data_IF_351169843419
#
_entry.id   IF_351169843419
#
_cell.length_a   1.000
_cell.length_b   1.000
_cell.length_c   1.000
_cell.angle_alpha   90.00
_cell.angle_beta   90.00
_cell.angle_gamma   90.00
#
_symmetry.space_group_name_H-M   'P 1'
#
loop_
_entity.id
_entity.type
_entity.pdbx_description
1 polymer ?
#
# COMPACT_ATOMS: atom_id res chain seq x y z
N UNK A 1 -47.96 11.66 -37.78
CA UNK A 1 -46.39 11.44 -37.63
C UNK A 1 -46.29 12.88 -36.36
N UNK A 2 -46.81 12.20 -35.25
CA UNK A 2 -46.17 13.26 -34.19
C UNK A 2 -46.05 13.27 -32.45
N UNK A 3 -46.17 11.69 -32.30
CA UNK A 3 -45.90 10.68 -31.59
C UNK A 3 -44.38 10.13 -31.01
N UNK A 4 -43.44 9.80 -31.81
CA UNK A 4 -41.99 9.59 -31.98
C UNK A 4 -41.09 10.50 -31.25
N UNK A 5 -41.47 11.70 -30.99
CA UNK A 5 -40.70 12.75 -30.53
C UNK A 5 -40.80 13.20 -28.86
N UNK A 6 -41.34 12.28 -28.53
CA UNK A 6 -40.91 12.14 -26.94
C UNK A 6 -40.98 11.33 -25.86
N UNK A 7 -39.33 10.91 -26.13
CA UNK A 7 -38.84 9.72 -26.00
C UNK A 7 -36.94 9.95 -26.05
N UNK A 8 -36.77 10.62 -25.89
CA UNK A 8 -35.28 11.24 -25.57
C UNK A 8 -35.17 12.27 -24.56
N UNK A 9 -35.38 12.48 -23.49
CA UNK A 9 -34.99 13.45 -22.49
C UNK A 9 -35.23 12.89 -21.13
N UNK A 10 -34.71 11.64 -20.85
CA UNK A 10 -34.05 11.09 -19.59
C UNK A 10 -32.74 10.70 -19.85
N UNK A 11 -31.44 11.24 -20.21
CA UNK A 11 -30.56 10.92 -20.12
C UNK A 11 -30.01 11.32 -18.92
N UNK A 12 -30.41 10.86 -17.77
CA UNK A 12 -30.07 11.00 -16.40
C UNK A 12 -28.35 10.76 -16.53
N UNK A 13 -27.57 11.83 -16.36
CA UNK A 13 -25.78 11.57 -16.12
C UNK A 13 -26.05 10.64 -14.92
N UNK A 14 -25.58 9.64 -14.91
CA UNK A 14 -25.27 8.85 -14.26
C UNK A 14 -23.55 8.95 -13.69
N UNK A 15 -23.58 10.31 -12.90
CA UNK A 15 -21.68 10.75 -12.34
C UNK A 15 -21.84 9.60 -10.88
N UNK A 16 -20.34 8.83 -11.72
CA UNK A 16 -20.10 7.82 -10.29
C UNK A 16 -19.68 8.71 -9.30
N UNK A 17 -20.04 7.33 -7.96
CA UNK A 17 -20.08 8.44 -6.83
C UNK A 17 -17.97 8.18 -7.01
N UNK A 18 -17.80 9.63 -5.96
CA UNK A 18 -16.43 9.94 -5.71
C UNK A 18 -15.82 8.50 -4.60
N UNK A 19 -15.05 8.31 -5.04
CA UNK A 19 -14.48 7.04 -3.71
C UNK A 19 -13.07 7.50 -3.16
N UNK A 20 -12.66 7.62 -2.01
CA UNK A 20 -11.54 7.17 -1.64
C UNK A 20 -11.24 5.62 -1.25
N UNK A 21 -9.81 5.76 -1.45
CA UNK A 21 -9.32 4.02 -1.19
C UNK A 21 -7.50 3.83 -0.99
N UNK A 22 -7.19 3.19 0.00
CA UNK A 22 -6.26 3.16 0.03
C UNK A 22 -5.90 1.83 -0.94
N UNK A 23 -4.71 1.83 -2.04
CA UNK A 23 -4.28 0.75 -3.24
C UNK A 23 -2.85 0.35 -2.62
N UNK A 24 -2.12 -0.39 -2.77
CA UNK A 24 -3.10 -1.53 -3.88
C UNK A 24 -3.59 -2.14 -2.62
N UNK A 25 -4.79 -3.02 -2.99
CA UNK A 25 -5.38 -4.10 -2.72
C UNK A 25 -4.47 -5.28 -2.42
N UNK A 26 -4.01 -5.20 -0.85
CA UNK A 26 -3.04 -5.90 -0.89
C UNK A 26 -2.52 -7.19 -0.71
N UNK A 27 -1.65 -7.90 -1.24
CA UNK A 27 -1.32 -9.61 -1.22
C UNK A 27 -0.56 -9.85 -0.23
N UNK A 28 -0.06 -10.79 -0.08
CA UNK A 28 0.65 -11.70 0.98
C UNK A 28 2.50 -10.89 0.56
N UNK A 29 3.01 -10.60 1.88
CA UNK A 29 4.11 -9.99 2.29
C UNK A 29 4.78 -10.62 2.93
N UNK A 30 6.38 -10.10 3.14
CA UNK A 30 6.82 -10.58 4.18
C UNK A 30 6.81 -9.92 4.96
N UNK A 31 7.61 -10.39 6.51
CA UNK A 31 8.39 -9.47 7.95
C UNK A 31 9.41 -8.90 7.14
N UNK A 32 10.11 -7.64 7.23
CA UNK A 32 10.82 -6.73 7.12
C UNK A 32 10.64 -6.17 5.94
N UNK A 33 10.26 -6.44 4.62
CA UNK A 33 9.36 -5.54 3.83
C UNK A 33 8.90 -4.39 3.87
N UNK A 34 8.92 -3.63 2.78
CA UNK A 34 8.34 -2.72 2.91
C UNK A 34 7.03 -2.49 2.21
N UNK A 35 5.74 -2.06 2.22
CA UNK A 35 4.55 -1.74 1.79
C UNK A 35 4.09 -0.43 1.77
N UNK A 36 3.86 -0.07 0.42
CA UNK A 36 3.70 1.14 -0.18
C UNK A 36 2.29 1.29 -0.20
N UNK A 37 1.34 2.08 -0.06
CA UNK A 37 -0.01 2.11 -0.28
C UNK A 37 -0.17 3.77 -0.90
N UNK A 38 -0.82 3.91 -1.37
CA UNK A 38 -1.44 5.34 -1.96
C UNK A 38 -2.41 5.38 -1.84
N UNK A 39 -2.88 6.26 -0.93
CA UNK A 39 -4.44 7.27 -0.72
C UNK A 39 -4.86 7.79 -2.24
N UNK A 40 -5.84 7.00 -2.93
CA UNK A 40 -6.61 7.17 -3.85
C UNK A 40 -7.55 7.45 -4.31
N UNK A 41 -8.27 8.71 -4.93
CA UNK A 41 -9.07 9.57 -5.34
C UNK A 41 -9.69 9.34 -7.18
N UNK A 42 -10.78 8.61 -6.57
CA UNK A 42 -11.34 8.35 -7.99
C UNK A 42 -13.03 9.08 -8.29
N UNK A 43 -13.16 9.15 -9.49
CA UNK A 43 -14.04 9.71 -9.62
C UNK A 43 -14.80 11.03 -9.10
N UNK A 44 -13.83 12.12 -8.62
CA UNK A 44 -13.62 13.31 -8.01
C UNK A 44 -14.07 14.43 -9.01
N UNK A 45 -15.01 15.55 -8.08
CA UNK A 45 -15.09 16.25 -9.07
C UNK A 45 -14.90 17.31 -7.96
N UNK A 46 -14.19 18.42 -8.56
CA UNK A 46 -14.07 19.69 -7.69
C UNK A 46 -12.87 19.79 -6.78
N UNK A 47 -12.18 18.44 -6.27
CA UNK A 47 -11.79 18.30 -4.84
C UNK A 47 -10.69 19.97 -4.89
N UNK A 48 -10.48 20.40 -3.54
CA UNK A 48 -8.99 21.16 -3.36
C UNK A 48 -8.66 20.73 -1.92
N UNK A 49 -9.04 20.36 -1.30
CA UNK A 49 -8.90 19.83 0.17
C UNK A 49 -9.27 18.56 0.73
N UNK A 50 -8.65 17.51 1.43
CA UNK A 50 -8.84 16.71 2.61
C UNK A 50 -8.35 16.41 3.72
N UNK A 51 -8.97 16.18 4.79
CA UNK A 51 -7.99 15.63 5.67
C UNK A 51 -8.87 14.14 6.29
N UNK A 52 -8.05 13.58 6.85
CA UNK A 52 -8.53 11.93 7.18
C UNK A 52 -7.59 11.71 8.52
N UNK A 53 -8.34 10.98 9.21
CA UNK A 53 -7.76 10.04 10.25
C UNK A 53 -7.54 8.64 9.99
N UNK A 54 -6.25 8.24 9.80
CA UNK A 54 -6.32 6.62 9.32
C UNK A 54 -5.78 5.53 10.52
N UNK A 55 -6.11 4.73 10.26
CA UNK A 55 -6.16 3.71 11.44
C UNK A 55 -5.20 2.93 10.71
N UNK A 56 -4.20 2.01 11.58
CA UNK A 56 -3.47 0.73 10.97
C UNK A 56 -3.37 -0.61 11.64
N UNK A 57 -3.01 -1.26 11.38
CA UNK A 57 -2.65 -2.70 12.54
C UNK A 57 -1.16 -2.55 12.84
N UNK A 58 -1.12 -2.61 14.01
CA UNK A 58 0.59 -2.15 15.18
C UNK A 58 1.45 -3.58 14.60
N UNK A 59 1.51 -4.48 14.10
CA UNK A 59 2.40 -5.12 13.23
C UNK A 59 3.07 -4.89 12.08
N UNK A 60 2.64 -3.34 11.85
CA UNK A 60 3.37 -2.55 10.40
C UNK A 60 3.97 -1.37 11.36
N UNK A 61 4.30 -0.75 11.28
CA UNK A 61 5.05 1.03 11.45
C UNK A 61 5.41 1.63 9.82
N UNK A 62 4.94 3.18 9.95
CA UNK A 62 4.57 4.18 8.78
C UNK A 62 6.41 4.97 9.27
N UNK A 63 7.06 4.60 7.85
CA UNK A 63 8.15 4.81 7.59
C UNK A 63 8.47 6.26 6.89
N UNK A 64 7.17 6.40 6.15
CA UNK A 64 7.07 7.89 5.31
C UNK A 64 5.75 8.15 4.89
N UNK A 65 5.61 9.79 4.61
CA UNK A 65 4.56 9.93 4.24
C UNK A 65 4.30 11.18 3.19
N UNK A 66 4.35 10.80 1.88
CA UNK A 66 4.77 12.05 0.86
C UNK A 66 3.11 12.10 0.00
N UNK A 67 3.28 13.54 0.02
CA UNK A 67 2.46 14.20 -0.82
C UNK A 67 2.42 13.26 -2.58
N UNK A 68 1.52 12.74 -3.20
CA UNK A 68 1.50 12.42 -4.22
C UNK A 68 0.21 12.82 -5.55
N UNK A 69 0.55 13.12 -7.10
CA UNK A 69 -0.09 13.42 -7.78
C UNK A 69 -0.13 14.95 -7.71
N UNK A 70 -1.29 15.58 -8.06
CA UNK A 70 -1.59 16.91 -8.09
C UNK A 70 -1.42 17.35 -6.94
N UNK A 71 -1.38 16.98 -5.22
CA UNK A 71 -1.21 17.46 -4.12
C UNK A 71 0.18 17.59 -4.12
N UNK A 72 1.35 16.88 -5.04
CA UNK A 72 2.33 16.83 -4.73
C UNK A 72 2.91 18.22 -5.56
N UNK A 73 2.63 18.27 -6.60
CA UNK A 73 2.80 19.18 -7.59
C UNK A 73 2.60 20.83 -7.13
N UNK A 74 0.83 20.95 -6.70
CA UNK A 74 -0.09 22.17 -6.35
C UNK A 74 -0.26 22.09 -5.38
N UNK A 75 -0.34 21.51 -4.20
CA UNK A 75 -0.32 21.39 -2.68
C UNK A 75 0.37 22.01 -1.97
N UNK A 76 0.05 23.02 -0.34
CA UNK A 76 0.85 22.91 0.13
C UNK A 76 1.40 22.41 1.08
N UNK A 77 1.71 21.03 0.80
CA UNK A 77 2.30 19.95 1.48
C UNK A 77 1.54 19.45 2.69
N UNK A 78 1.59 17.90 2.33
CA UNK A 78 1.08 16.85 3.43
C UNK A 78 1.70 17.26 4.62
N UNK A 79 0.50 17.27 6.03
CA UNK A 79 0.70 17.45 7.27
C UNK A 79 -0.12 16.86 8.01
N UNK A 80 0.67 15.80 9.01
CA UNK A 80 -0.04 14.81 10.15
C UNK A 80 0.62 14.67 11.03
N UNK A 81 0.06 13.99 11.82
CA UNK A 81 0.43 13.14 13.01
C UNK A 81 0.49 12.04 13.43
N UNK A 82 1.77 11.38 13.96
CA UNK A 82 1.82 9.71 13.57
C UNK A 82 2.15 9.43 14.94
N UNK A 83 1.44 8.50 15.28
CA UNK A 83 1.82 7.35 16.60
C UNK A 83 1.74 5.63 16.03
N UNK A 84 2.77 5.49 15.57
CA UNK A 84 2.97 3.87 15.55
C UNK A 84 3.08 2.88 16.18
N UNK A 85 2.99 3.47 17.89
CA UNK A 85 2.65 2.42 18.92
C UNK A 85 1.07 1.92 18.60
N UNK A 86 0.34 3.46 19.07
CA UNK A 86 -1.10 2.89 18.57
C UNK A 86 -1.73 2.56 17.40
N UNK A 87 -1.22 3.05 16.11
CA UNK A 87 -1.48 2.20 15.26
C UNK A 87 -2.37 3.50 14.33
N UNK A 88 -1.83 4.67 14.74
CA UNK A 88 -2.89 5.93 14.30
C UNK A 88 -1.88 7.00 12.95
N UNK A 89 -2.73 7.48 12.42
CA UNK A 89 -2.22 8.56 11.24
C UNK A 89 -3.83 9.76 11.75
N UNK A 90 -3.08 10.50 12.38
CA UNK A 90 -3.97 11.65 12.82
C UNK A 90 -3.91 13.28 11.89
N UNK A 91 -4.99 13.78 11.28
CA UNK A 91 -4.83 14.65 10.76
C UNK A 91 -4.03 14.68 9.09
N UNK A 92 -4.25 13.81 8.69
CA UNK A 92 -3.25 13.52 7.40
C UNK A 92 -3.81 14.46 6.46
N UNK A 93 -3.36 15.92 6.22
CA UNK A 93 -4.60 16.35 5.33
C UNK A 93 -3.38 17.42 4.11
N UNK A 94 -3.72 17.95 3.05
CA UNK A 94 -3.59 18.84 2.08
C UNK A 94 -4.57 19.85 1.56
N UNK A 95 -3.60 21.03 0.96
CA UNK A 95 -4.87 21.96 -0.20
C UNK A 95 -4.39 22.23 -1.28
N UNK A 96 -4.82 22.00 -1.99
CA UNK A 96 -4.12 23.11 -3.21
C UNK A 96 -4.43 23.98 -3.08
N UNK A 97 -3.45 24.98 -3.69
CA UNK A 97 -3.21 26.80 -3.89
C UNK A 97 -3.61 27.36 -5.27
N UNK A 98 -4.18 27.86 -4.96
CA UNK A 98 -4.79 28.98 -5.88
C UNK A 98 -5.51 28.23 -6.45
N UNK A 99 -5.85 28.04 -8.45
CA UNK A 99 -7.25 28.21 -8.79
C UNK A 99 -6.97 26.06 -9.31
N UNK A 100 -5.64 25.58 -8.68
CA UNK A 100 -5.86 23.71 -8.88
C UNK A 100 -6.93 23.35 -8.06
N UNK A 101 -7.55 22.31 -8.91
CA UNK A 101 -8.33 21.90 -8.54
C UNK A 101 -8.52 20.24 -9.39
N UNK A 102 -8.55 18.97 -8.40
CA UNK A 102 -8.63 18.05 -8.90
C UNK A 102 -9.91 17.34 -9.15
N UNK A 103 -10.25 17.14 -10.61
CA UNK A 103 -11.30 16.40 -11.40
C UNK A 103 -10.71 15.10 -11.97
N UNK A 104 -11.41 13.80 -11.57
CA UNK A 104 -11.03 12.59 -12.11
C UNK A 104 -10.41 12.17 -11.05
N UNK A 105 -9.58 11.40 -11.14
CA UNK A 105 -8.78 10.51 -10.14
C UNK A 105 -7.82 10.18 -10.26
N UNK A 106 -6.51 10.87 -9.23
CA UNK A 106 -5.55 10.81 -8.61
C UNK A 106 -5.12 10.03 -7.50
N UNK A 107 -3.70 10.12 -7.26
CA UNK A 107 -3.12 9.50 -6.05
C UNK A 107 -2.54 11.16 -5.27
N UNK A 108 -3.63 10.79 -3.99
CA UNK A 108 -3.37 11.95 -2.83
C UNK A 108 -2.07 11.80 -2.25
N UNK A 109 -1.43 11.40 -1.40
CA UNK A 109 -0.64 10.37 -0.59
C UNK A 109 -0.24 9.33 -1.01
N UNK A 110 1.14 9.21 -0.37
CA UNK A 110 1.88 7.57 -0.65
C UNK A 110 2.28 7.55 0.92
N UNK A 111 1.87 6.45 1.22
CA UNK A 111 2.17 5.80 2.69
C UNK A 111 3.62 4.54 2.63
N UNK A 112 4.32 4.82 2.89
CA UNK A 112 5.64 4.19 3.09
C UNK A 112 5.36 2.88 4.58
N UNK A 113 5.23 1.66 4.54
CA UNK A 113 4.96 1.26 5.82
C UNK A 113 5.80 0.02 5.62
N UNK A 114 6.67 -0.26 6.74
CA UNK A 114 7.76 -1.47 7.33
C UNK A 114 6.94 -2.34 7.95
N UNK A 115 7.09 -3.59 7.64
CA UNK A 115 6.53 -4.83 8.05
C UNK A 115 6.93 -5.54 9.32
N UNK A 116 6.49 -5.75 10.52
CA UNK A 116 7.17 -5.78 11.82
C UNK A 116 6.96 -7.50 12.43
N UNK A 117 5.60 -7.55 11.85
CA UNK A 117 5.32 -9.27 12.63
C UNK A 117 4.47 -9.61 11.85
N UNK A 118 4.61 -10.88 11.97
CA UNK A 118 3.49 -12.07 10.98
C UNK A 118 1.92 -11.85 11.53
N UNK A 119 0.95 -11.78 10.61
CA UNK A 119 -0.33 -11.84 10.77
C UNK A 119 -1.39 -10.87 9.76
N UNK A 120 -2.44 -11.36 10.05
CA UNK A 120 -3.40 -10.14 9.18
C UNK A 120 -2.88 -8.84 9.62
N UNK A 121 -3.63 -7.81 8.67
CA UNK A 121 -2.85 -6.63 9.17
C UNK A 121 -4.39 -5.72 8.39
N UNK A 122 -4.77 -4.20 9.12
CA UNK A 122 -5.56 -3.86 7.91
C UNK A 122 -5.28 -2.12 8.29
N UNK A 123 -5.88 -1.51 7.47
CA UNK A 123 -5.63 -0.13 7.33
C UNK A 123 -6.75 0.51 6.83
N UNK A 124 -7.49 1.41 7.90
CA UNK A 124 -8.92 1.82 7.68
C UNK A 124 -8.57 3.63 7.94
N UNK A 125 -10.25 4.18 7.22
CA UNK A 125 -10.28 5.35 7.41
C UNK A 125 -11.41 5.43 8.66
N UNK A 126 -10.96 6.24 10.13
CA UNK A 126 -11.51 6.30 11.07
C UNK A 126 -12.56 7.82 10.78
N UNK A 127 -11.89 8.81 10.54
CA UNK A 127 -12.53 10.42 10.34
C UNK A 127 -12.10 10.95 8.61
N UNK A 128 -12.79 11.12 7.77
CA UNK A 128 -12.68 11.46 6.44
C UNK A 128 -14.02 12.82 6.15
N UNK A 129 -12.95 13.50 5.59
CA UNK A 129 -13.45 14.97 5.20
C UNK A 129 -12.74 15.32 3.96
N UNK A 130 -13.14 15.54 2.43
CA UNK A 130 -13.10 15.81 1.21
C UNK A 130 -13.40 17.57 0.86
N UNK A 131 -13.40 18.52 0.73
CA UNK A 131 -13.61 19.68 0.45
C UNK A 131 -13.81 20.28 -0.65
N UNK A 132 -14.75 20.86 -1.36
CA UNK A 132 -14.59 21.14 -2.78
C UNK A 132 -14.52 23.01 -3.07
N UNK A 133 -14.25 23.26 -4.10
CA UNK A 133 -13.75 24.80 -4.20
C UNK A 133 -14.39 25.72 -3.73
N UNK A 134 -16.08 25.77 -3.28
CA UNK A 134 -17.38 26.37 -2.15
C UNK A 134 -16.72 25.90 -1.34
N UNK A 135 -15.54 25.30 -0.53
CA UNK A 135 -15.53 24.81 1.21
C UNK A 135 -16.58 23.61 1.37
N UNK A 136 -17.02 23.22 0.64
CA UNK A 136 -18.56 22.63 0.77
C UNK A 136 -18.20 20.97 1.02
N UNK A 137 -18.46 20.03 1.53
CA UNK A 137 -18.30 18.43 1.94
C UNK A 137 -18.23 17.84 0.76
N UNK A 138 -17.80 17.14 0.14
CA UNK A 138 -17.68 16.10 -0.92
C UNK A 138 -18.07 14.81 -0.25
N UNK A 139 -19.31 14.42 -0.83
CA UNK A 139 -20.06 13.28 -0.42
C UNK A 139 -19.00 12.11 -1.03
N UNK A 140 -18.75 10.46 -0.37
CA UNK A 140 -17.76 9.99 -0.74
C UNK A 140 -17.29 8.84 0.00
N UNK A 141 -17.28 7.20 -0.91
CA UNK A 141 -17.69 5.93 0.08
C UNK A 141 -15.73 5.86 0.13
N UNK A 142 -15.64 5.02 0.98
CA UNK A 142 -13.91 4.93 1.82
C UNK A 142 -13.69 3.50 1.88
N UNK A 143 -12.83 3.38 1.25
CA UNK A 143 -12.43 2.07 1.19
C UNK A 143 -11.07 1.47 1.73
N UNK A 144 -10.90 0.91 3.09
CA UNK A 144 -9.67 0.73 3.92
C UNK A 144 -8.97 -0.67 2.57
N UNK A 145 -7.59 -0.66 3.04
CA UNK A 145 -6.76 -1.99 2.55
C UNK A 145 -6.59 -2.82 3.79
N UNK A 146 -6.52 -3.99 3.26
CA UNK A 146 -6.07 -5.10 4.14
C UNK A 146 -5.27 -6.30 3.79
N UNK A 147 -4.59 -7.15 4.54
CA UNK A 147 -3.73 -8.09 3.89
C UNK A 147 -3.21 -8.94 4.99
N UNK A 148 -2.06 -9.66 4.72
CA UNK A 148 -1.41 -10.95 5.63
C UNK A 148 0.39 -10.77 5.56
N UNK A 149 1.02 -10.38 6.61
CA UNK A 149 1.93 -10.48 6.71
C UNK A 149 2.68 -11.87 6.99
N UNK A 150 3.17 -12.65 6.25
CA UNK A 150 3.91 -13.76 6.12
C UNK A 150 5.25 -13.80 6.95
N UNK A 151 5.51 -14.64 7.70
CA UNK A 151 6.96 -15.52 8.20
C UNK A 151 8.33 -14.83 6.91
N UNK A 152 9.36 -14.02 7.28
CA UNK A 152 10.62 -14.40 6.34
C UNK A 152 10.65 -16.39 6.89
N UNK A 153 11.26 -16.35 5.35
CA UNK A 153 11.55 -17.94 5.13
C UNK A 153 13.03 -18.20 6.22
N UNK A 154 12.60 -18.78 7.16
CA UNK A 154 13.59 -19.11 7.80
C UNK A 154 14.99 -19.51 7.07
N UNK A 155 15.89 -19.24 7.61
CA UNK A 155 17.60 -19.91 6.64
C UNK A 155 17.50 -20.79 7.22
N UNK A 156 17.16 -21.99 5.95
CA UNK A 156 17.27 -23.29 5.97
C UNK A 156 18.98 -23.26 5.51
N UNK A 157 19.51 -23.69 7.45
CA UNK A 157 21.25 -24.02 6.97
C UNK A 157 21.44 -24.89 5.86
N UNK A 158 21.90 -24.87 5.33
CA UNK A 158 22.81 -25.41 3.95
C UNK A 158 22.66 -27.15 4.48
N UNK A 159 22.08 -28.04 4.58
CA UNK A 159 21.64 -29.07 4.81
C UNK A 159 23.77 -29.80 4.77
N UNK A 160 24.04 -30.20 5.46
CA UNK A 160 25.08 -30.87 6.19
C UNK A 160 25.86 -32.27 5.20
N UNK A 161 24.82 -32.53 4.35
CA UNK A 161 24.97 -33.41 2.94
C UNK A 161 25.68 -32.84 2.61
N UNK A 162 26.37 -31.34 2.14
CA UNK A 162 27.40 -31.07 1.13
C UNK A 162 28.81 -31.60 1.80
N UNK A 163 28.73 -31.20 3.17
CA UNK A 163 29.94 -31.02 3.84
C UNK A 163 30.15 -33.27 4.49
N UNK A 164 28.77 -34.04 4.45
CA UNK A 164 29.18 -35.84 4.51
C UNK A 164 29.42 -36.20 3.27
N UNK A 165 29.36 -35.43 2.04
CA UNK A 165 29.62 -35.55 0.59
C UNK A 165 31.16 -35.55 0.63
N UNK A 166 31.68 -34.32 0.76
CA UNK A 166 32.77 -34.15 1.01
C UNK A 166 33.82 -35.42 1.48
N UNK A 167 33.24 -35.48 2.74
CA UNK A 167 33.40 -36.58 3.80
C UNK A 167 33.77 -37.96 2.92
N UNK A 168 32.96 -38.00 2.00
CA UNK A 168 32.77 -39.31 1.51
C UNK A 168 33.67 -39.47 0.50
N UNK A 169 33.83 -38.24 -0.29
CA UNK A 169 34.56 -38.03 -1.25
C UNK A 169 36.04 -37.81 -0.71
N UNK A 170 36.97 -37.44 0.20
CA UNK A 170 37.70 -37.88 0.85
C UNK A 170 38.27 -38.43 1.78
N UNK A 171 37.02 -39.77 1.88
CA UNK A 171 37.63 -40.93 2.39
C UNK A 171 37.63 -42.25 1.41
N UNK A 172 36.99 -41.52 0.11
CA UNK A 172 36.63 -42.57 -1.15
C UNK A 172 38.56 -42.45 -1.58
N UNK A 173 39.03 -41.06 -1.91
CA UNK A 173 39.92 -40.80 -2.47
C UNK A 173 41.64 -41.43 -1.26
N UNK A 174 41.53 -41.30 0.07
CA UNK A 174 42.92 -41.73 0.80
C UNK A 174 42.38 -43.67 0.69
N UNK A 175 41.38 -44.00 1.03
CA UNK A 175 41.38 -45.75 0.64
C UNK A 175 41.67 -45.79 -0.85
N UNK A 176 41.90 -45.36 -1.69
CA UNK A 176 42.36 -45.69 -3.18
C UNK A 176 43.78 -45.28 -3.52
N UNK A 177 44.40 -44.12 -2.75
CA UNK A 177 45.85 -43.83 -2.26
C UNK A 177 46.54 -45.43 -1.40
N UNK A 178 45.75 -45.86 -0.45
CA UNK A 178 46.62 -46.50 0.23
C UNK A 178 46.07 -47.89 -0.58
N UNK A 179 45.47 -48.41 -1.27
CA UNK A 179 45.75 -49.59 -1.88
C UNK A 179 46.57 -49.45 -3.08
N UNK A 180 46.68 -48.38 -3.74
CA UNK A 180 47.95 -48.48 -4.93
C UNK A 180 49.30 -48.67 -4.10
N UNK A 181 49.37 -48.04 -3.01
CA UNK A 181 51.15 -48.37 -2.43
C UNK A 181 51.31 -49.58 -1.91
N UNK A 182 50.09 -50.32 -2.05
CA UNK A 182 50.42 -51.75 -1.17
C UNK A 182 50.45 -52.96 -2.03
N UNK A 183 51.29 -52.38 -3.45
CA UNK A 183 51.38 -53.33 -4.63
C UNK A 183 52.58 -52.74 -5.28
N UNK A 184 53.55 -53.09 -4.10
CA UNK A 184 55.10 -52.83 -4.70
C UNK A 184 56.13 -53.47 -3.70
#
# INVERSE_FOLDING_TARGET
>A
MKRILLLLTLCATAQAATIFSLNPKIGSRKVGQTLQVSLYAANVSDLVAYQFDLTFSTNMAVQSIDSDGLFASDGVGVFYFLDNAAGLISFLNDALIGSAVLNGSDSLVKITFLLLNPGPFTIGFDTAAAYDSGYGLITADYYGADGIIEDAPASVPEPRTALLFCLSLTTLALARRARAGACR
#
